data_IF_209055840564
#
_entry.id   IF_209055840564
#
_cell.length_a   1.000
_cell.length_b   1.000
_cell.length_c   1.000
_cell.angle_alpha   90.00
_cell.angle_beta   90.00
_cell.angle_gamma   90.00
#
_symmetry.space_group_name_H-M   'P 1'
#
loop_
_entity.id
_entity.type
_entity.pdbx_description
1 polymer ?
#
# COMPACT_ATOMS: atom_id res chain seq x y z
N UNK A 1 -18.97 20.27 4.16
CA UNK A 1 -18.13 19.28 3.48
C UNK A 1 -17.62 18.00 3.06
N UNK A 2 -18.01 17.45 1.89
CA UNK A 2 -17.88 16.32 2.37
C UNK A 2 -17.04 15.26 3.30
N UNK A 3 -16.74 14.52 4.35
CA UNK A 3 -15.81 14.13 4.83
C UNK A 3 -15.18 12.96 3.95
N UNK A 4 -14.12 13.16 3.53
CA UNK A 4 -13.47 12.44 2.67
C UNK A 4 -12.21 11.03 3.60
N UNK A 5 -12.13 10.11 3.23
CA UNK A 5 -11.09 8.88 3.77
C UNK A 5 -9.97 9.51 2.35
N UNK A 6 -9.06 9.75 2.63
CA UNK A 6 -7.27 9.95 2.30
C UNK A 6 -7.06 8.73 2.46
N UNK A 7 -6.14 7.99 1.92
CA UNK A 7 -5.05 7.09 1.57
C UNK A 7 -3.98 7.42 0.83
N UNK A 8 -2.94 7.33 1.51
CA UNK A 8 -1.36 7.43 1.32
C UNK A 8 -0.81 6.41 1.32
N UNK A 9 -0.10 6.19 0.48
CA UNK A 9 0.98 4.92 0.36
C UNK A 9 2.73 5.34 0.01
N UNK A 10 3.79 4.77 0.78
CA UNK A 10 4.54 5.39 0.44
C UNK A 10 6.01 4.87 1.11
N UNK A 11 7.62 4.75 0.61
CA UNK A 11 8.06 4.25 1.00
C UNK A 11 9.72 5.15 0.96
N UNK A 12 9.61 5.05 2.30
CA UNK A 12 11.14 5.76 2.49
C UNK A 12 12.39 4.61 2.25
N UNK A 13 13.21 5.43 1.13
CA UNK A 13 14.65 5.20 1.57
C UNK A 13 15.25 6.02 1.41
N UNK A 14 15.99 6.43 2.16
CA UNK A 14 17.24 7.16 2.65
C UNK A 14 17.42 9.05 3.25
N UNK A 15 15.81 8.82 3.69
CA UNK A 15 15.81 10.00 5.34
C UNK A 15 16.53 8.88 6.26
N UNK A 16 17.63 9.94 6.69
CA UNK A 16 18.59 9.55 7.65
C UNK A 16 17.96 8.95 9.49
N UNK A 17 16.15 8.89 8.69
CA UNK A 17 15.56 8.14 9.76
C UNK A 17 15.85 6.86 8.52
N UNK A 18 16.73 6.01 8.54
CA UNK A 18 16.29 4.82 8.80
C UNK A 18 15.32 4.39 9.53
N UNK A 19 14.36 3.68 9.44
CA UNK A 19 13.91 3.48 10.60
C UNK A 19 14.32 2.00 12.03
N UNK A 20 14.80 2.86 12.06
CA UNK A 20 15.98 1.97 13.53
C UNK A 20 15.28 1.74 14.18
N UNK A 21 13.67 0.84 13.86
CA UNK A 21 12.92 1.42 15.36
C UNK A 21 12.66 0.32 16.60
N UNK A 22 13.30 0.35 17.45
CA UNK A 22 13.11 -0.08 18.68
C UNK A 22 11.71 0.05 19.03
N UNK A 23 11.23 -0.64 19.74
CA UNK A 23 10.27 -0.29 20.76
C UNK A 23 9.57 0.86 20.99
N UNK A 24 10.48 1.69 21.41
CA UNK A 24 11.10 3.04 21.89
C UNK A 24 10.88 4.41 21.41
N UNK A 25 11.20 3.59 19.64
CA UNK A 25 11.40 4.66 18.71
C UNK A 25 10.07 4.49 17.74
N UNK A 26 9.02 3.63 17.96
CA UNK A 26 8.03 3.33 17.53
C UNK A 26 7.35 4.45 18.16
N UNK A 27 7.01 5.00 19.23
CA UNK A 27 6.88 6.23 20.08
C UNK A 27 6.73 7.27 19.31
N UNK A 28 8.05 7.98 18.86
CA UNK A 28 8.49 9.20 18.09
C UNK A 28 7.65 8.96 16.82
N UNK A 29 7.01 7.93 15.96
CA UNK A 29 6.38 7.86 15.17
C UNK A 29 4.69 8.73 15.54
N UNK A 30 4.69 8.54 16.73
CA UNK A 30 3.50 8.96 17.30
C UNK A 30 3.20 10.34 17.45
N UNK A 31 3.41 10.97 16.72
CA UNK A 31 2.66 12.60 15.99
C UNK A 31 1.40 13.17 16.78
N UNK A 32 1.31 14.24 16.66
CA UNK A 32 0.19 14.65 17.48
C UNK A 32 -0.99 14.30 16.88
N UNK A 33 -0.87 14.44 15.37
CA UNK A 33 -2.39 13.69 14.78
C UNK A 33 -2.25 12.01 14.76
N UNK A 34 -1.57 11.52 15.15
CA UNK A 34 -1.18 10.09 14.97
C UNK A 34 -2.28 9.59 15.95
N UNK A 35 -3.46 8.30 15.76
CA UNK A 35 -3.74 8.50 17.21
C UNK A 35 -3.39 6.36 17.12
N UNK A 36 -3.32 5.87 16.15
CA UNK A 36 -3.19 4.42 15.64
C UNK A 36 -1.75 3.69 14.97
N UNK A 37 -0.71 3.36 15.76
CA UNK A 37 0.21 2.57 14.85
C UNK A 37 0.15 0.95 14.96
N UNK A 38 0.63 0.53 13.47
CA UNK A 38 -0.08 -0.99 13.49
C UNK A 38 1.36 -1.02 12.72
N UNK A 39 2.19 -2.39 12.98
CA UNK A 39 3.78 -2.61 12.59
C UNK A 39 3.84 -4.05 12.29
N UNK A 40 4.52 -4.31 11.19
CA UNK A 40 5.10 -5.36 11.22
C UNK A 40 7.01 -4.89 11.09
N UNK A 41 7.60 -6.02 11.76
CA UNK A 41 9.01 -5.59 12.29
C UNK A 41 9.95 -6.74 12.07
N UNK A 42 10.45 -7.08 11.55
CA UNK A 42 12.01 -8.05 11.89
C UNK A 42 13.08 -8.09 12.91
N UNK A 43 13.19 -7.21 13.04
CA UNK A 43 14.58 -7.08 13.85
C UNK A 43 14.83 -5.31 13.88
N UNK A 44 15.28 -4.46 15.01
CA UNK A 44 15.20 -3.12 15.58
C UNK A 44 15.82 -2.23 13.78
N UNK A 45 16.22 -2.86 13.30
CA UNK A 45 17.32 -2.63 11.94
C UNK A 45 17.10 -2.93 10.77
N UNK A 46 15.76 -3.39 10.54
CA UNK A 46 15.90 -4.01 8.98
C UNK A 46 14.42 -4.47 8.70
N UNK A 47 13.74 -3.40 7.67
CA UNK A 47 12.08 -3.99 7.33
C UNK A 47 11.32 -3.52 8.33
N UNK A 48 10.79 -2.48 8.37
CA UNK A 48 9.85 -1.78 9.45
C UNK A 48 8.78 -1.44 8.02
N UNK A 49 7.10 -1.71 8.20
CA UNK A 49 6.75 -0.96 7.99
C UNK A 49 4.93 -1.34 8.63
N UNK A 50 4.71 0.28 8.55
CA UNK A 50 3.43 0.72 9.39
C UNK A 50 2.39 1.07 8.45
N UNK A 51 1.19 1.17 9.10
CA UNK A 51 -0.24 1.56 9.11
C UNK A 51 -0.09 2.67 10.01
N UNK A 52 -0.31 4.00 9.69
CA UNK A 52 -1.04 5.05 10.62
C UNK A 52 -1.79 5.55 10.00
N UNK A 53 -3.11 5.96 11.40
CA UNK A 53 -4.32 6.43 11.42
C UNK A 53 -4.37 7.46 12.23
N UNK A 54 -4.83 8.69 11.36
CA UNK A 54 -5.13 9.63 12.20
C UNK A 54 -6.21 9.51 13.65
N UNK A 55 -6.23 10.86 14.17
CA UNK A 55 -7.24 10.62 15.51
C UNK A 55 -7.99 11.33 14.92
N UNK A 56 -8.74 12.07 14.13
CA UNK A 56 -9.58 12.30 13.37
C UNK A 56 -10.79 11.35 12.90
N UNK A 57 -9.99 10.32 12.34
CA UNK A 57 -11.17 8.77 11.66
C UNK A 57 -11.09 8.26 13.10
N UNK A 58 -12.43 8.13 13.31
CA UNK A 58 -13.44 6.72 13.66
C UNK A 58 -13.09 5.32 13.13
N UNK A 59 -12.13 5.06 13.65
CA UNK A 59 -12.13 3.29 13.61
C UNK A 59 -11.63 2.51 14.42
N UNK A 60 -12.69 1.38 13.87
CA UNK A 60 -12.52 0.51 15.07
C UNK A 60 -11.78 -0.99 14.19
N UNK A 61 -10.68 -1.58 15.03
CA UNK A 61 -9.76 -2.81 14.51
C UNK A 61 -10.12 -3.81 15.19
N UNK A 62 -10.72 -4.66 14.18
CA UNK A 62 -11.06 -6.05 14.63
C UNK A 62 -9.77 -7.29 14.56
N UNK A 63 -9.59 -7.25 13.73
CA UNK A 63 -7.80 -7.88 13.48
C UNK A 63 -6.65 -7.43 13.25
N UNK A 64 -5.54 -7.66 13.01
CA UNK A 64 -4.07 -7.39 12.47
C UNK A 64 -3.24 -8.93 12.66
N UNK A 65 -2.75 -8.70 11.39
CA UNK A 65 -1.81 -9.45 11.10
C UNK A 65 -0.76 -9.09 10.93
N UNK A 66 0.67 -9.92 10.67
CA UNK A 66 1.53 -9.43 10.25
C UNK A 66 2.24 -10.39 10.19
N UNK A 67 3.83 -10.32 8.68
CA UNK A 67 4.72 -10.86 8.98
C UNK A 67 5.58 -11.32 9.79
N UNK A 68 6.33 -12.30 10.05
CA UNK A 68 7.55 -11.92 10.35
C UNK A 68 8.81 -11.34 9.69
N UNK A 69 8.84 -10.97 8.83
CA UNK A 69 9.84 -10.32 8.01
C UNK A 69 9.95 -9.02 7.82
N UNK A 70 8.97 -8.61 8.72
CA UNK A 70 8.61 -6.83 8.22
C UNK A 70 8.48 -6.33 7.16
N UNK A 71 7.39 -7.22 6.49
CA UNK A 71 7.40 -7.07 4.38
C UNK A 71 5.70 -6.99 4.25
N UNK A 72 5.15 -6.96 5.63
CA UNK A 72 3.79 -6.47 5.12
C UNK A 72 3.16 -6.42 6.81
N UNK A 73 2.08 -5.94 7.09
CA UNK A 73 0.79 -5.56 7.91
C UNK A 73 -0.39 -5.14 7.57
N UNK A 74 -1.31 -6.20 7.85
CA UNK A 74 -2.46 -6.56 7.34
C UNK A 74 -3.70 -5.92 8.48
N UNK A 75 -4.82 -5.03 8.21
CA UNK A 75 -5.56 -4.97 9.33
C UNK A 75 -7.06 -4.91 8.87
N UNK A 76 -7.82 -5.36 9.79
CA UNK A 76 -9.64 -5.33 8.93
C UNK A 76 -10.55 -4.37 9.80
N UNK A 77 -10.79 -3.32 9.78
CA UNK A 77 -11.12 -2.31 10.22
C UNK A 77 -12.47 -1.75 9.68
N UNK A 78 -13.41 -1.34 10.36
CA UNK A 78 -14.58 -0.99 10.27
C UNK A 78 -14.14 0.81 9.72
N UNK A 79 -14.30 1.46 8.71
CA UNK A 79 -14.35 2.56 8.26
C UNK A 79 -15.79 2.94 8.60
N UNK A 80 -16.01 3.79 9.61
CA UNK A 80 -17.38 4.00 9.87
C UNK A 80 -17.60 5.42 9.14
N UNK A 81 -18.89 5.59 8.40
CA UNK A 81 -18.80 6.67 7.26
C UNK A 81 -19.98 8.08 7.98
N UNK A 82 -18.97 8.82 7.82
CA UNK A 82 -19.19 9.85 8.03
C UNK A 82 -20.86 10.63 7.59
N UNK A 83 -20.70 9.99 6.56
CA UNK A 83 -22.02 10.18 5.82
C UNK A 83 -22.81 9.23 4.77
N UNK A 84 -23.43 7.89 5.53
CA UNK A 84 -24.52 7.31 4.49
C UNK A 84 -24.86 6.57 5.36
N UNK A 85 -26.69 6.08 4.96
CA UNK A 85 -27.39 5.53 5.78
C UNK A 85 -27.77 3.89 5.38
N UNK A 86 -26.65 3.43 5.24
CA UNK A 86 -26.72 1.47 5.05
C UNK A 86 -26.00 1.46 6.17
N UNK A 87 -26.82 0.08 6.70
CA UNK A 87 -26.86 -0.27 8.15
C UNK A 87 -25.43 -1.62 7.42
N UNK A 88 -25.30 -1.69 6.68
CA UNK A 88 -23.89 -2.93 6.41
C UNK A 88 -22.84 -2.07 6.68
N UNK A 89 -22.21 -3.40 7.52
CA UNK A 89 -20.58 -2.40 8.25
C UNK A 89 -19.56 -2.65 6.97
N UNK A 90 -19.63 -1.21 6.77
CA UNK A 90 -18.19 -0.96 6.02
C UNK A 90 -17.28 -1.59 6.63
N UNK A 91 -17.20 -2.49 6.56
CA UNK A 91 -15.64 -3.56 6.95
C UNK A 91 -14.63 -3.75 6.16
N UNK A 92 -13.62 -3.23 6.27
CA UNK A 92 -12.21 -3.06 4.94
C UNK A 92 -10.71 -3.81 5.41
N UNK A 93 -10.39 -4.39 4.53
CA UNK A 93 -9.28 -4.65 4.59
C UNK A 93 -8.13 -3.88 4.08
N UNK A 94 -7.15 -3.35 5.29
CA UNK A 94 -6.03 -2.20 4.99
C UNK A 94 -4.91 -3.03 5.10
N UNK A 95 -4.09 -3.37 4.01
CA UNK A 95 -2.41 -4.38 3.72
C UNK A 95 -2.17 -3.16 2.91
N UNK A 96 -1.06 -2.64 3.85
CA UNK A 96 0.90 -1.82 3.33
C UNK A 96 1.22 -3.40 3.24
N UNK A 97 2.49 -3.27 2.17
CA UNK A 97 3.09 -3.94 1.32
C UNK A 97 5.33 -3.97 1.67
N UNK A 98 5.52 -4.06 1.66
CA UNK A 98 7.01 -3.66 1.04
C UNK A 98 7.87 -5.27 0.26
N UNK A 99 7.41 -5.76 -0.94
CA UNK A 99 7.38 -7.06 -1.19
C UNK A 99 9.47 -6.73 -1.68
N UNK A 100 9.84 -7.98 -1.93
CA UNK A 100 11.05 -8.63 -2.24
C UNK A 100 11.65 -7.58 -3.26
N UNK A 101 13.07 -7.27 -3.61
CA UNK A 101 13.54 -7.23 -4.44
C UNK A 101 13.78 -7.72 -5.55
N UNK A 102 14.23 -9.97 -5.04
CA UNK A 102 13.74 -10.64 -6.08
C UNK A 102 12.96 -11.45 -6.28
N UNK A 103 12.67 -11.51 -7.69
CA UNK A 103 11.35 -11.84 -7.93
C UNK A 103 10.76 -13.05 -7.31
N UNK A 104 9.88 -12.79 -6.54
CA UNK A 104 9.42 -13.68 -5.45
C UNK A 104 7.89 -14.09 -5.70
N UNK A 105 7.27 -15.09 -6.42
CA UNK A 105 5.86 -15.59 -6.36
C UNK A 105 5.18 -15.85 -5.30
N UNK A 106 5.71 -16.44 -4.58
CA UNK A 106 5.07 -16.56 -3.12
C UNK A 106 4.85 -15.61 -2.36
N UNK A 107 5.66 -14.24 -1.94
CA UNK A 107 5.00 -13.12 -1.47
C UNK A 107 3.80 -12.61 -1.85
N UNK A 108 3.29 -12.45 -3.37
CA UNK A 108 1.99 -12.26 -3.41
C UNK A 108 0.76 -13.21 -3.02
N UNK A 109 1.08 -14.28 -3.81
CA UNK A 109 0.26 -15.72 -3.40
C UNK A 109 0.37 -15.26 -1.82
N UNK A 110 0.83 -15.14 -0.90
CA UNK A 110 0.83 -15.23 0.38
C UNK A 110 -0.44 -14.15 0.77
N UNK A 111 -0.22 -12.91 -0.18
CA UNK A 111 -0.54 -12.09 0.35
C UNK A 111 -2.20 -11.83 -0.09
N UNK A 112 -2.52 -12.92 -1.44
CA UNK A 112 -3.82 -13.24 -1.63
C UNK A 112 -4.18 -14.17 -0.41
N UNK A 113 -3.70 -15.24 0.02
CA UNK A 113 -4.11 -15.58 1.23
C UNK A 113 -4.60 -15.02 2.51
N UNK A 114 -3.78 -14.35 2.64
CA UNK A 114 -3.97 -13.14 3.85
C UNK A 114 -5.09 -12.28 3.77
N UNK A 115 -5.43 -11.77 2.73
CA UNK A 115 -6.81 -11.15 2.12
C UNK A 115 -7.92 -11.96 2.67
N UNK A 116 -7.88 -13.22 1.64
CA UNK A 116 -8.91 -14.30 1.98
C UNK A 116 -9.13 -14.50 3.58
N UNK A 117 -8.56 -14.63 4.03
CA UNK A 117 -8.36 -15.20 5.42
C UNK A 117 -9.07 -13.79 6.23
N UNK A 118 -8.93 -12.88 6.03
CA UNK A 118 -9.86 -11.71 6.57
C UNK A 118 -11.15 -11.41 5.73
N UNK A 119 -11.39 -12.30 4.76
CA UNK A 119 -12.90 -12.05 4.42
C UNK A 119 -13.77 -10.94 4.11
N UNK A 120 -13.25 -9.50 4.22
CA UNK A 120 -13.80 -8.76 3.97
C UNK A 120 -13.86 -8.49 1.93
N UNK A 121 -15.20 -7.60 2.54
CA UNK A 121 -15.29 -7.42 0.63
C UNK A 121 -14.73 -6.15 0.26
N UNK A 122 -14.68 -5.27 1.25
CA UNK A 122 -13.43 -3.97 0.80
C UNK A 122 -12.00 -4.18 1.13
N UNK A 123 -11.05 -3.93 0.09
CA UNK A 123 -10.14 -3.96 0.06
C UNK A 123 -9.03 -3.44 -0.39
N UNK A 124 -7.75 -2.13 0.70
CA UNK A 124 -6.49 -1.78 -0.03
C UNK A 124 -5.90 -2.39 -0.06
N UNK A 125 -4.86 -2.30 -0.86
CA UNK A 125 -3.43 -2.55 -0.91
C UNK A 125 -2.54 -1.80 -1.03
N UNK A 126 -1.62 -1.40 -0.11
CA UNK A 126 -0.81 -0.12 -1.00
C UNK A 126 0.44 -0.85 -0.76
N UNK A 127 1.57 -0.23 -0.89
CA UNK A 127 3.20 0.11 -0.83
C UNK A 127 3.91 -0.24 -2.01
N UNK A 128 5.46 -0.25 -1.59
CA UNK A 128 6.16 -0.88 -2.58
C UNK A 128 5.66 -2.21 -2.96
N UNK A 129 5.09 -2.49 -4.38
CA UNK A 129 5.27 -3.60 -4.97
C UNK A 129 7.01 -4.35 -5.53
N UNK A 130 7.81 -3.37 -5.40
CA UNK A 130 9.18 -3.71 -6.14
C UNK A 130 9.32 -3.83 -7.70
N UNK A 131 7.71 -3.52 -8.41
CA UNK A 131 7.67 -4.22 -9.69
C UNK A 131 6.81 -3.36 -10.70
N UNK A 132 7.41 -3.26 -11.77
CA UNK A 132 6.74 -1.98 -12.87
C UNK A 132 6.05 -2.66 -13.18
N UNK A 133 4.57 -2.43 -13.42
CA UNK A 133 3.10 -3.00 -14.27
C UNK A 133 3.33 -2.41 -16.03
N UNK A 134 3.25 -1.52 -16.04
CA UNK A 134 3.43 -1.05 -17.36
C UNK A 134 5.17 -0.36 -18.05
N UNK A 135 6.03 -1.55 -18.58
CA UNK A 135 7.16 -0.80 -18.82
C UNK A 135 7.18 0.59 -19.59
N UNK A 136 6.33 0.89 -20.66
CA UNK A 136 5.88 1.76 -21.53
C UNK A 136 5.28 2.80 -20.55
N UNK A 137 4.60 2.76 -19.28
CA UNK A 137 4.13 3.95 -19.14
C UNK A 137 5.21 4.38 -17.50
N UNK A 138 5.76 3.39 -17.34
CA UNK A 138 5.63 2.84 -15.76
C UNK A 138 7.76 3.25 -15.65
N UNK A 139 7.89 3.01 -16.66
CA UNK A 139 9.63 3.21 -16.59
C UNK A 139 9.68 4.56 -18.16
N UNK A 140 11.17 5.42 -17.49
CA UNK A 140 11.45 6.06 -18.12
C UNK A 140 12.52 5.85 -19.18
N UNK A 141 13.12 4.21 -19.14
CA UNK A 141 14.31 3.73 -19.97
C UNK A 141 13.62 2.49 -20.66
N UNK A 142 12.68 2.54 -21.72
CA UNK A 142 12.27 1.34 -22.44
C UNK A 142 13.13 0.19 -22.85
N UNK A 143 14.34 -0.16 -21.94
CA UNK A 143 15.25 -1.20 -22.41
C UNK A 143 14.17 -2.61 -22.55
N UNK A 144 13.49 -2.34 -23.44
CA UNK A 144 12.36 -3.34 -23.98
C UNK A 144 12.50 -4.97 -23.70
N UNK A 145 13.66 -5.66 -23.41
CA UNK A 145 13.85 -6.66 -24.12
C UNK A 145 14.12 -8.04 -22.24
N UNK A 146 13.37 -7.88 -21.46
CA UNK A 146 14.03 -8.73 -20.41
C UNK A 146 12.50 -9.50 -20.12
N UNK A 147 12.76 -10.63 -20.33
CA UNK A 147 11.71 -11.50 -19.75
C UNK A 147 10.61 -10.97 -18.87
N UNK A 148 9.02 -11.28 -18.93
CA UNK A 148 8.30 -11.15 -17.50
C UNK A 148 8.61 -11.67 -16.34
N UNK A 149 8.90 -10.74 -15.16
CA UNK A 149 9.05 -11.44 -14.14
C UNK A 149 7.85 -12.00 -13.84
N UNK A 150 7.99 -13.52 -12.80
CA UNK A 150 7.08 -14.12 -12.07
C UNK A 150 6.37 -13.90 -10.83
N UNK A 151 7.03 -12.84 -10.44
CA UNK A 151 6.22 -11.14 -9.49
C UNK A 151 5.02 -10.86 -10.17
N UNK A 152 5.17 -10.27 -11.74
CA UNK A 152 4.12 -9.96 -12.26
C UNK A 152 3.15 -10.52 -12.59
N UNK A 153 3.58 -11.71 -12.88
CA UNK A 153 2.18 -13.07 -12.94
C UNK A 153 1.46 -13.47 -11.69
N UNK A 154 2.15 -12.98 -10.51
CA UNK A 154 1.68 -13.56 -9.38
C UNK A 154 0.85 -11.66 -8.80
N UNK A 155 1.23 -10.70 -9.17
CA UNK A 155 0.39 -9.39 -8.92
C UNK A 155 -0.93 -9.74 -9.89
N UNK A 156 -0.45 -9.97 -11.11
CA UNK A 156 -2.03 -10.69 -12.23
C UNK A 156 -3.06 -11.60 -11.49
N UNK A 157 -2.45 -12.49 -11.38
CA UNK A 157 -3.50 -13.48 -10.59
C UNK A 157 -4.11 -12.67 -9.11
N UNK A 158 -3.43 -11.90 -8.27
CA UNK A 158 -3.83 -11.54 -7.28
C UNK A 158 -4.75 -10.41 -7.79
N UNK A 159 -4.69 -9.93 -8.45
CA UNK A 159 -5.67 -8.52 -8.67
C UNK A 159 -6.78 -9.50 -9.43
N UNK A 160 -6.78 -10.46 -10.63
CA UNK A 160 -8.08 -11.32 -10.78
C UNK A 160 -8.81 -11.97 -9.38
N UNK A 161 -7.96 -12.91 -9.07
CA UNK A 161 -9.09 -13.75 -7.88
C UNK A 161 -9.35 -12.96 -6.50
N UNK A 162 -8.96 -11.65 -6.53
CA UNK A 162 -9.31 -10.51 -5.26
C UNK A 162 -9.98 -8.98 -6.35
N UNK A 163 -10.29 -9.53 -7.58
CA UNK A 163 -11.35 -8.24 -8.03
C UNK A 163 -10.46 -6.81 -7.84
N UNK A 164 -9.07 -6.61 -7.87
CA UNK A 164 -8.72 -5.80 -7.08
C UNK A 164 -7.70 -4.71 -8.73
N UNK A 165 -8.20 -3.49 -8.71
CA UNK A 165 -7.25 -3.09 -10.07
C UNK A 165 -6.42 -1.47 -9.37
N UNK A 166 -5.74 -1.31 -9.81
CA UNK A 166 -4.48 -0.14 -10.04
C UNK A 166 -5.59 1.33 -10.19
N UNK A 167 -5.94 1.66 -9.31
CA UNK A 167 -6.81 2.89 -9.27
C UNK A 167 -5.84 3.90 -9.78
N UNK A 168 -4.83 3.78 -9.91
CA UNK A 168 -3.92 5.38 -10.48
C UNK A 168 -4.43 4.98 -11.95
N UNK A 169 -3.79 3.41 -12.12
CA UNK A 169 -3.75 3.53 -14.01
C UNK A 169 -4.89 3.44 -14.22
N UNK A 170 -6.13 3.25 -13.66
CA UNK A 170 -7.45 3.20 -14.07
C UNK A 170 -7.90 5.26 -14.30
N UNK A 171 -7.60 6.28 -13.21
CA UNK A 171 -8.19 7.36 -13.56
C UNK A 171 -7.15 8.13 -14.42
N UNK A 172 -5.88 7.50 -14.50
CA UNK A 172 -4.54 8.11 -15.41
C UNK A 172 -4.01 7.64 -16.25
N UNK A 173 -5.12 6.93 -17.53
CA UNK A 173 -5.03 5.92 -17.80
C UNK A 173 -3.45 6.64 -19.25
N UNK A 174 -3.80 7.67 -19.71
CA UNK A 174 -2.83 7.96 -20.46
C UNK A 174 -1.65 9.23 -20.09
N UNK A 175 -1.72 9.28 -18.50
CA UNK A 175 -0.63 10.09 -18.26
C UNK A 175 0.78 9.43 -18.49
N UNK A 176 1.71 9.60 -19.19
CA UNK A 176 2.79 9.14 -19.23
C UNK A 176 3.80 9.64 -18.14
N UNK A 177 4.61 8.83 -17.66
CA UNK A 177 6.08 9.58 -16.76
C UNK A 177 5.22 10.53 -15.28
N UNK A 178 4.86 9.28 -14.59
CA UNK A 178 4.62 9.56 -12.91
C UNK A 178 5.28 8.48 -12.18
N UNK A 179 6.51 8.48 -12.02
CA UNK A 179 7.76 7.47 -11.59
C UNK A 179 7.32 7.75 -9.74
N UNK A 180 7.72 7.03 -8.85
CA UNK A 180 7.16 6.73 -7.21
C UNK A 180 9.13 6.26 -6.80
N UNK A 181 10.02 6.04 -7.69
CA UNK A 181 11.27 5.70 -7.24
C UNK A 181 12.78 5.99 -8.35
N UNK A 182 13.57 6.28 -8.02
CA UNK A 182 14.63 6.52 -8.93
C UNK A 182 16.05 5.47 -8.32
N UNK A 183 16.01 5.07 -9.61
CA UNK A 183 17.59 3.90 -9.76
C UNK A 183 18.37 4.08 -10.01
N UNK A 184 19.50 5.13 -8.98
CA UNK A 184 21.09 5.79 -9.21
C UNK A 184 21.78 4.78 -10.47
N UNK A 185 21.90 3.66 -9.46
CA UNK A 185 22.78 2.36 -10.88
C UNK A 185 22.02 2.10 -11.58
N UNK A 186 21.07 2.09 -12.18
CA UNK A 186 20.84 2.17 -13.43
C UNK A 186 20.09 3.35 -14.10
N UNK A 187 20.41 4.74 -13.55
CA UNK A 187 20.08 6.22 -13.82
C UNK A 187 18.65 5.76 -14.45
N UNK A 188 17.60 5.55 -13.68
CA UNK A 188 16.04 5.14 -14.65
C UNK A 188 15.19 5.50 -13.42
N UNK A 189 14.26 6.38 -13.49
CA UNK A 189 12.61 6.00 -12.87
C UNK A 189 11.82 5.01 -13.08
N UNK A 190 11.19 4.98 -12.64
CA UNK A 190 10.10 3.72 -12.48
C UNK A 190 8.82 3.92 -11.52
N UNK A 191 7.75 3.87 -11.58
CA UNK A 191 6.50 3.56 -10.60
C UNK A 191 6.65 1.96 -10.40
N UNK A 192 6.53 1.85 -9.16
CA UNK A 192 6.88 0.44 -8.21
C UNK A 192 6.05 0.89 -6.83
N UNK A 193 5.60 2.11 -6.52
CA UNK A 193 4.81 1.78 -5.08
C UNK A 193 3.22 2.35 -6.04
N UNK A 194 2.12 1.25 -5.85
CA UNK A 194 1.13 0.74 -6.30
C UNK A 194 -0.13 0.91 -4.91
N UNK A 195 -1.25 1.34 -5.45
CA UNK A 195 -2.37 1.29 -4.52
C UNK A 195 -3.31 0.05 -5.26
N UNK A 196 -3.77 -0.79 -5.12
CA UNK A 196 -4.62 -1.68 -5.71
C UNK A 196 -5.88 -1.41 -4.84
N UNK A 197 -6.81 -1.90 -5.64
CA UNK A 197 -8.51 -1.32 -4.66
C UNK A 197 -9.51 -2.42 -5.46
N UNK A 198 -10.10 -2.80 -4.19
CA UNK A 198 -11.37 -3.88 -4.65
C UNK A 198 -12.94 -3.08 -5.52
N UNK A 199 -12.68 -3.93 -6.68
CA UNK A 199 -13.56 -3.23 -7.39
C UNK A 199 -14.76 -3.01 -7.47
N UNK A 200 -15.67 -3.23 -6.07
CA UNK A 200 -16.43 -2.64 -4.98
C UNK A 200 -16.40 -1.19 -4.53
N UNK A 201 -15.17 -1.06 -4.22
CA UNK A 201 -15.06 0.59 -3.46
C UNK A 201 -14.89 1.59 -4.62
N UNK A 202 -14.71 0.85 -5.95
CA UNK A 202 -14.90 2.15 -7.07
C UNK A 202 -15.70 3.31 -7.40
N UNK A 203 -17.13 2.88 -6.80
CA UNK A 203 -17.87 4.00 -6.60
C UNK A 203 -17.75 4.40 -5.73
N UNK A 204 -16.75 4.79 -4.79
CA UNK A 204 -16.91 5.75 -3.55
C UNK A 204 -15.74 6.56 -3.68
N UNK A 205 -14.60 6.42 -4.51
CA UNK A 205 -13.69 6.79 -5.07
C UNK A 205 -13.97 8.88 -5.38
N UNK A 206 -13.61 9.72 -5.66
CA UNK A 206 -13.50 11.03 -5.38
C UNK A 206 -12.60 11.21 -6.27
N UNK A 207 -11.27 10.82 -6.20
CA UNK A 207 -9.29 11.04 -6.73
C UNK A 207 -8.37 10.81 -6.04
N UNK A 208 -7.67 10.81 -7.14
CA UNK A 208 -6.13 10.24 -7.08
C UNK A 208 -5.12 11.31 -7.11
N UNK A 209 -4.00 11.37 -6.21
CA UNK A 209 -2.99 12.12 -6.54
C UNK A 209 -1.66 11.57 -6.32
N UNK A 210 -0.49 11.65 -6.85
CA UNK A 210 0.78 11.10 -6.50
C UNK A 210 1.55 12.30 -5.33
N UNK A 211 1.36 12.64 -4.32
CA UNK A 211 2.09 13.12 -3.52
C UNK A 211 3.46 12.75 -3.12
N UNK A 212 4.73 13.28 -4.01
CA UNK A 212 5.70 13.19 -3.56
C UNK A 212 6.38 14.02 -2.38
N UNK A 213 6.21 13.19 -1.15
CA UNK A 213 6.93 13.91 -0.06
C UNK A 213 7.20 12.95 0.52
N UNK A 214 7.95 12.65 1.90
CA UNK A 214 8.74 11.99 2.56
C UNK A 214 8.33 11.15 4.14
N UNK A 215 8.13 9.90 3.87
CA UNK A 215 7.47 8.84 4.76
C UNK A 215 5.63 8.35 5.17
N UNK A 216 5.30 7.11 4.37
CA UNK A 216 3.78 6.78 5.31
C UNK A 216 2.96 5.98 4.66
N UNK A 217 2.42 4.93 4.53
CA UNK A 217 0.95 4.88 4.75
C UNK A 217 0.21 5.54 5.51
N UNK A 218 -1.09 6.68 5.22
CA UNK A 218 -1.51 7.23 6.28
C UNK A 218 -3.00 7.15 5.63
N UNK A 219 -3.89 7.14 7.07
CA UNK A 219 -5.29 7.47 6.73
C UNK A 219 -5.44 8.43 6.94
N UNK A 220 -6.11 9.68 6.86
CA UNK A 220 -6.87 10.55 7.03
C UNK A 220 -6.21 11.84 7.19
N UNK A 221 -5.81 12.71 6.61
CA UNK A 221 -4.84 14.14 6.79
C UNK A 221 -5.26 15.62 5.74
#
# INVERSE_FOLDING_TARGET
MADMLKVLSWNIKGANLETHLDSEESTKLQRDWVCKILYSAYSSKQRDIHILISKNLNVTIHKQLSDRKGRWVAISVDLMPAISVDLSVNRCSLINIYAPNPDSLDFFADICNVVKQIGNTYVIIGGDFNQVRDPALDKSNVANTRPIHKSQVAIDVLEEELELVDIWRILHPHILKKYTFYSKIHNSYSRIDHILLSNTLMKNIVDTNYLILFGWLILDF
#
